data_IF_729082874011
#
_entry.id   IF_729082874011
#
_cell.length_a   1.000
_cell.length_b   1.000
_cell.length_c   1.000
_cell.angle_alpha   90.00
_cell.angle_beta   90.00
_cell.angle_gamma   90.00
#
_symmetry.space_group_name_H-M   'P 1'
#
loop_
_entity.id
_entity.type
_entity.pdbx_description
1 polymer ?
#
# COMPACT_ATOMS: atom_id res chain seq x y z
N UNK A 1 8.75 -7.87 -23.95
CA UNK A 1 9.03 -6.41 -24.23
C UNK A 1 8.52 -5.00 -23.42
N UNK A 2 9.85 -4.45 -23.70
CA UNK A 2 9.14 -3.19 -22.62
C UNK A 2 8.44 -2.15 -23.30
N UNK A 3 6.96 -2.06 -22.95
CA UNK A 3 5.97 -1.09 -23.19
C UNK A 3 6.24 0.05 -22.83
N UNK A 4 6.45 1.22 -24.08
CA UNK A 4 7.45 2.13 -24.20
C UNK A 4 6.53 3.10 -23.25
N UNK A 5 5.69 3.26 -22.38
CA UNK A 5 4.61 4.31 -21.84
C UNK A 5 5.08 6.02 -22.14
N UNK A 6 4.68 6.62 -22.34
CA UNK A 6 5.10 7.96 -23.09
C UNK A 6 5.40 9.02 -21.30
N UNK A 7 6.35 9.54 -21.18
CA UNK A 7 6.64 10.46 -19.82
C UNK A 7 5.84 11.30 -19.86
N UNK A 8 5.51 12.62 -18.07
CA UNK A 8 6.33 11.65 -16.97
C UNK A 8 5.33 10.35 -16.69
N UNK A 9 5.73 9.49 -15.54
CA UNK A 9 5.46 8.62 -14.99
C UNK A 9 5.68 8.46 -14.11
N UNK A 10 4.89 7.60 -12.75
CA UNK A 10 4.36 7.37 -11.03
C UNK A 10 4.83 5.91 -11.52
N UNK A 11 5.84 5.50 -10.57
CA UNK A 11 6.45 4.01 -10.11
C UNK A 11 6.21 4.22 -9.01
N UNK A 12 5.81 3.29 -8.23
CA UNK A 12 5.51 2.61 -7.16
C UNK A 12 6.25 1.01 -7.54
N UNK A 13 7.03 0.99 -5.74
CA UNK A 13 7.45 0.11 -5.48
C UNK A 13 6.76 -0.90 -4.72
N UNK A 14 6.02 -2.21 -5.51
CA UNK A 14 5.33 -2.96 -5.00
C UNK A 14 5.97 -3.77 -3.58
N UNK A 15 7.41 -3.92 -3.86
CA UNK A 15 7.57 -4.66 -2.29
C UNK A 15 7.93 -3.86 -1.53
N UNK A 16 8.43 -2.59 -1.38
CA UNK A 16 8.34 -2.05 -0.33
C UNK A 16 7.13 -1.23 0.15
N UNK A 17 6.01 -1.16 -0.69
CA UNK A 17 4.85 -1.16 0.09
C UNK A 17 4.39 -2.04 0.76
N UNK A 18 4.55 -3.27 0.44
CA UNK A 18 4.18 -4.46 1.21
C UNK A 18 4.87 -4.52 2.47
N UNK A 19 6.14 -4.81 2.15
CA UNK A 19 7.38 -4.17 3.48
C UNK A 19 7.02 -3.28 4.46
N UNK A 20 6.93 -2.36 4.30
CA UNK A 20 6.45 -1.00 5.06
C UNK A 20 4.93 -1.08 5.65
N UNK A 21 4.08 -1.94 4.97
CA UNK A 21 2.65 -2.02 5.99
C UNK A 21 2.98 -3.19 7.00
N UNK A 22 3.60 -3.91 6.50
CA UNK A 22 4.21 -5.11 7.33
C UNK A 22 4.24 -4.33 8.73
N UNK A 23 5.83 -3.62 8.80
CA UNK A 23 6.07 -2.82 9.45
C UNK A 23 5.33 -2.33 10.40
N UNK A 24 4.28 -1.28 9.46
CA UNK A 24 3.75 -0.56 10.42
C UNK A 24 2.00 -1.18 11.47
N UNK A 25 2.19 -2.52 10.51
CA UNK A 25 0.89 -3.39 10.88
C UNK A 25 1.48 -3.86 12.53
N UNK A 26 3.02 -4.46 12.77
CA UNK A 26 3.56 -5.14 13.43
C UNK A 26 3.72 -4.33 14.56
N UNK A 27 3.59 -3.03 14.69
CA UNK A 27 4.50 -2.00 15.56
C UNK A 27 3.05 -1.51 16.25
N UNK A 28 1.92 -1.64 15.36
CA UNK A 28 0.95 -1.06 16.07
C UNK A 28 0.23 -2.09 16.97
N UNK A 29 -0.26 -2.85 16.48
CA UNK A 29 -0.38 -4.25 16.54
C UNK A 29 0.03 -4.48 18.09
N UNK A 30 1.55 -4.43 18.38
CA UNK A 30 2.54 -4.34 19.38
C UNK A 30 2.11 -3.61 20.72
N UNK A 31 1.17 -2.42 20.07
CA UNK A 31 0.48 -1.31 21.06
C UNK A 31 -0.72 -1.65 21.33
N UNK A 32 -1.32 -2.75 20.76
CA UNK A 32 -3.03 -2.47 20.93
C UNK A 32 -3.84 -1.95 20.10
N UNK A 33 -3.11 -0.84 19.00
CA UNK A 33 -3.61 -0.04 17.82
C UNK A 33 -4.12 -0.72 16.59
N UNK A 34 -5.24 -0.31 16.20
CA UNK A 34 -5.77 -1.22 14.87
C UNK A 34 -5.21 0.24 14.07
N UNK A 35 -4.68 -0.26 12.36
CA UNK A 35 -4.35 0.09 11.41
C UNK A 35 -5.64 0.06 10.40
N UNK A 36 -5.85 1.58 9.49
CA UNK A 36 -6.45 1.74 8.40
C UNK A 36 -5.37 2.41 7.79
N UNK A 37 -5.25 1.49 6.33
CA UNK A 37 -4.82 1.84 4.92
C UNK A 37 -5.42 2.53 4.31
N UNK A 38 -4.81 4.22 4.20
CA UNK A 38 -5.75 5.17 3.43
C UNK A 38 -5.12 5.17 1.95
N UNK A 39 -6.70 5.23 1.21
CA UNK A 39 -5.89 4.59 -0.66
C UNK A 39 -6.27 5.81 -1.47
N UNK A 40 -6.64 7.11 -0.83
CA UNK A 40 -7.30 8.38 -1.96
C UNK A 40 -6.43 9.05 -2.51
N UNK A 41 -4.65 8.93 -1.57
CA UNK A 41 -3.67 9.32 -2.64
C UNK A 41 -3.11 8.52 -4.21
N UNK A 42 -3.72 7.31 -4.16
CA UNK A 42 -3.79 6.14 -5.39
C UNK A 42 -4.69 5.63 -5.84
N UNK A 43 -5.68 6.68 -5.82
CA UNK A 43 -7.03 6.46 -6.49
C UNK A 43 -7.41 4.45 -6.13
N UNK A 44 -7.03 4.00 -4.79
CA UNK A 44 -7.23 2.62 -4.96
C UNK A 44 -7.03 2.01 -6.02
N UNK A 45 -5.45 1.97 -6.78
CA UNK A 45 -5.13 1.15 -7.80
C UNK A 45 -4.60 -0.05 -7.07
N UNK A 46 -5.66 -0.92 -7.52
CA UNK A 46 -5.50 -2.55 -7.39
C UNK A 46 -3.77 -3.02 -6.75
N UNK A 47 -3.07 -2.99 -7.64
CA UNK A 47 -1.45 -3.02 -7.22
C UNK A 47 -1.07 -2.90 -5.82
N UNK A 48 -1.62 -1.36 -5.50
CA UNK A 48 -1.29 -0.75 -4.29
C UNK A 48 -1.66 -1.66 -3.04
N UNK A 49 -3.33 -1.43 -3.20
CA UNK A 49 -4.32 -1.67 -2.68
C UNK A 49 -4.25 -3.07 -2.18
N UNK A 50 -3.60 -4.15 -3.32
CA UNK A 50 -3.18 -5.23 -3.01
C UNK A 50 -1.77 -5.77 -2.12
N UNK A 51 -1.13 -4.63 -2.31
CA UNK A 51 0.21 -4.79 -1.62
C UNK A 51 0.42 -4.51 -0.11
N UNK A 52 -0.93 -3.49 0.32
CA UNK A 52 -1.04 -3.05 1.42
C UNK A 52 -1.84 -4.40 2.69
N UNK A 53 -2.68 -5.31 1.46
CA UNK A 53 -3.71 -5.86 2.10
C UNK A 53 -2.52 -7.77 2.11
N UNK A 54 -1.91 -7.56 1.32
CA UNK A 54 -0.56 -8.58 1.64
C UNK A 54 0.76 -7.72 2.45
N UNK A 55 0.44 -7.24 2.74
CA UNK A 55 1.25 -6.41 4.10
C UNK A 55 0.47 -6.45 5.68
N UNK A 56 -0.54 -7.46 5.43
CA UNK A 56 -1.56 -7.17 6.40
C UNK A 56 -2.24 -5.77 6.89
N UNK A 57 -2.67 -5.04 6.47
CA UNK A 57 -3.61 -4.15 6.25
C UNK A 57 -5.13 -4.85 6.88
N UNK A 58 -5.62 -4.33 7.91
CA UNK A 58 -7.05 -5.29 8.14
C UNK A 58 -8.03 -4.30 7.96
N UNK A 59 -7.74 -3.10 7.91
CA UNK A 59 -9.05 -1.89 6.94
C UNK A 59 -8.28 -1.10 5.67
N UNK A 60 -9.50 -0.66 4.87
CA UNK A 60 -9.15 0.22 3.95
C UNK A 60 -10.30 1.41 4.25
N UNK A 61 -9.54 2.62 3.86
CA UNK A 61 -10.57 3.81 4.25
C UNK A 61 -10.07 5.02 3.06
N UNK A 62 -10.96 5.95 3.16
CA UNK A 62 -10.77 6.67 1.89
C UNK A 62 -11.20 8.01 2.43
N UNK A 63 -11.38 9.51 2.08
CA UNK A 63 -12.01 10.61 2.73
C UNK A 63 -13.02 11.14 1.04
#
# INVERSE_FOLDING_TARGET
MKVMTPFPRLVVDGGALRYNTEQIVARCASAGILVAGVTKGLCAREPVVRAMVEGGCPELADS
#
